data_IF_765990600196
#
_entry.id   IF_765990600196
#
_cell.length_a   1.000
_cell.length_b   1.000
_cell.length_c   1.000
_cell.angle_alpha   90.00
_cell.angle_beta   90.00
_cell.angle_gamma   90.00
#
_symmetry.space_group_name_H-M   'P 1'
#
loop_
_entity.id
_entity.type
_entity.pdbx_description
1 polymer ?
#
# COMPACT_ATOMS: atom_id res chain seq x y z
N UNK A 1 11.58 -23.62 -17.39
CA UNK A 1 12.05 -22.30 -16.50
C UNK A 1 11.18 -20.75 -16.43
N UNK A 2 10.25 -21.09 -16.39
CA UNK A 2 8.95 -19.95 -17.14
C UNK A 2 8.22 -19.52 -16.00
N UNK A 3 9.16 -18.32 -15.75
CA UNK A 3 8.95 -17.17 -14.75
C UNK A 3 8.34 -16.33 -15.28
N UNK A 4 6.53 -16.47 -15.24
CA UNK A 4 6.02 -16.12 -15.98
C UNK A 4 6.14 -14.75 -15.43
N UNK A 5 6.15 -13.21 -16.06
CA UNK A 5 6.42 -11.67 -15.59
C UNK A 5 4.76 -11.73 -15.05
N UNK A 6 5.01 -11.23 -13.24
CA UNK A 6 3.51 -11.21 -12.53
C UNK A 6 2.66 -10.18 -13.43
N UNK A 7 1.46 -10.12 -13.57
CA UNK A 7 0.68 -8.77 -14.37
C UNK A 7 0.56 -7.55 -13.48
N UNK A 8 1.53 -6.59 -13.90
CA UNK A 8 2.16 -5.43 -14.11
C UNK A 8 0.27 -4.57 -13.02
N UNK A 9 0.30 -3.88 -12.08
CA UNK A 9 -0.62 -3.45 -11.66
C UNK A 9 -1.17 -2.52 -12.31
N UNK A 10 -2.67 -2.26 -12.71
CA UNK A 10 -2.90 -1.19 -13.05
C UNK A 10 -2.05 0.32 -13.06
N UNK A 11 -1.69 0.84 -13.65
CA UNK A 11 -1.65 2.11 -13.29
C UNK A 11 -2.13 3.24 -13.38
N UNK A 12 -2.20 3.28 -11.95
CA UNK A 12 -2.65 4.25 -11.09
C UNK A 12 -2.86 5.52 -11.34
N UNK A 13 -2.99 6.30 -12.45
CA UNK A 13 -3.03 7.29 -13.39
C UNK A 13 -2.77 8.79 -12.21
N UNK A 14 -1.27 9.62 -13.10
CA UNK A 14 -1.31 10.99 -12.48
C UNK A 14 -0.05 11.42 -12.75
N UNK A 15 0.71 11.57 -14.27
CA UNK A 15 1.65 12.20 -14.64
C UNK A 15 3.00 11.63 -13.84
N UNK A 16 2.92 10.86 -12.48
CA UNK A 16 4.02 10.59 -11.79
C UNK A 16 4.98 8.88 -12.17
N UNK A 17 5.73 8.93 -12.20
CA UNK A 17 6.86 7.55 -12.27
C UNK A 17 5.67 6.38 -11.91
N UNK A 18 5.93 5.16 -12.64
CA UNK A 18 5.31 3.93 -12.73
C UNK A 18 5.03 3.65 -10.86
N UNK A 19 4.03 3.44 -10.70
CA UNK A 19 3.94 3.04 -8.75
C UNK A 19 4.66 1.60 -8.97
N UNK A 20 5.47 1.29 -8.19
CA UNK A 20 6.55 0.57 -7.87
C UNK A 20 6.19 0.31 -6.08
N UNK A 21 5.77 -1.16 -5.56
CA UNK A 21 4.72 -1.14 -4.66
C UNK A 21 6.36 -1.60 -3.53
N UNK A 22 7.47 -2.22 -4.17
CA UNK A 22 8.47 -2.76 -3.77
C UNK A 22 9.06 -1.11 -3.09
N UNK A 23 9.17 -0.36 -3.95
CA UNK A 23 10.20 0.77 -3.91
C UNK A 23 9.09 1.84 -2.85
N UNK A 24 8.24 2.30 -2.80
CA UNK A 24 7.90 3.20 -2.28
C UNK A 24 7.02 2.81 -0.79
N UNK A 25 7.62 3.57 -0.01
CA UNK A 25 7.04 3.05 1.97
C UNK A 25 6.45 4.70 1.97
N UNK A 26 5.29 4.10 2.31
CA UNK A 26 4.20 5.35 3.68
C UNK A 26 4.99 5.09 4.68
N UNK A 27 4.94 6.50 4.55
CA UNK A 27 6.06 6.88 6.15
C UNK A 27 4.25 6.72 7.40
N UNK A 28 4.72 6.70 8.72
CA UNK A 28 3.67 6.67 9.80
C UNK A 28 3.09 7.77 9.91
N UNK A 29 3.28 8.50 9.29
CA UNK A 29 2.66 9.99 9.19
C UNK A 29 1.29 9.97 7.64
N UNK A 30 2.05 9.67 7.16
CA UNK A 30 0.82 9.05 5.84
C UNK A 30 -0.04 8.16 6.05
N UNK A 31 0.00 7.35 7.02
CA UNK A 31 -0.83 7.03 7.36
C UNK A 31 -1.66 6.86 8.05
N UNK A 32 -1.52 8.06 8.99
CA UNK A 32 -2.56 8.65 9.93
C UNK A 32 -3.75 9.41 9.62
N UNK A 33 -4.69 9.21 9.96
CA UNK A 33 -5.88 9.61 9.10
C UNK A 33 -6.03 10.95 9.64
N UNK A 34 -6.98 11.52 8.77
CA UNK A 34 -6.84 12.90 8.09
C UNK A 34 -7.58 13.60 9.77
N UNK A 35 -6.72 14.76 10.10
CA UNK A 35 -7.55 15.11 11.28
C UNK A 35 -9.23 15.77 11.29
N UNK A 36 -9.39 15.12 12.25
CA UNK A 36 -11.33 15.54 12.12
C UNK A 36 -11.61 17.02 12.49
N UNK A 37 -11.57 17.85 11.78
CA UNK A 37 -11.42 18.72 11.77
C UNK A 37 -12.80 19.07 11.78
N UNK A 38 -13.49 20.09 12.95
CA UNK A 38 -14.90 20.10 13.24
C UNK A 38 -15.79 21.61 11.83
N UNK A 39 -16.54 20.79 11.37
CA UNK A 39 -17.06 21.53 10.63
C UNK A 39 -17.83 22.93 10.75
N UNK A 40 -17.74 24.00 10.26
CA UNK A 40 -18.40 25.31 11.10
C UNK A 40 -19.71 25.10 10.24
N UNK A 41 -20.60 25.67 11.30
CA UNK A 41 -22.10 25.17 11.38
C UNK A 41 -22.48 25.94 9.57
N UNK A 42 -23.24 25.20 9.10
CA UNK A 42 -23.75 25.41 8.00
C UNK A 42 -24.81 26.71 7.55
N UNK A 43 -24.46 27.80 7.52
CA UNK A 43 -25.50 29.26 6.93
C UNK A 43 -26.42 28.83 5.61
N UNK A 44 -27.32 28.65 5.99
CA UNK A 44 -28.04 28.55 4.47
C UNK A 44 -28.13 30.24 3.77
N UNK A 45 -27.99 30.32 2.90
CA UNK A 45 -27.94 31.88 2.14
C UNK A 45 -29.23 31.75 1.49
N UNK A 46 -29.90 32.09 1.63
CA UNK A 46 -31.47 32.21 0.84
C UNK A 46 -31.21 32.50 -0.62
N UNK A 47 -32.18 32.39 -1.22
CA UNK A 47 -31.72 32.38 -3.06
C UNK A 47 -31.80 34.04 -3.39
N UNK A 48 -32.29 34.53 -2.87
CA UNK A 48 -32.57 36.18 -2.99
C UNK A 48 -31.10 37.08 -2.96
N UNK A 49 -30.21 36.09 -1.75
CA UNK A 49 -29.12 36.45 -1.78
C UNK A 49 -27.95 35.50 -2.25
N UNK A 50 -28.16 35.04 -3.20
CA UNK A 50 -27.00 34.30 -4.35
C UNK A 50 -26.22 34.97 -5.10
N UNK A 51 -25.75 36.09 -4.59
CA UNK A 51 -24.74 36.86 -5.44
C UNK A 51 -24.03 35.94 -6.53
N UNK A 52 -23.25 36.65 -7.30
CA UNK A 52 -21.96 36.17 -7.95
C UNK A 52 -20.60 36.03 -7.03
N UNK A 53 -20.57 36.45 -6.03
CA UNK A 53 -19.40 36.15 -5.38
C UNK A 53 -19.47 34.34 -4.73
N UNK A 54 -21.08 34.31 -4.10
CA UNK A 54 -21.73 32.86 -3.36
C UNK A 54 -20.89 31.96 -4.55
N UNK A 55 -21.66 32.26 -5.69
CA UNK A 55 -21.70 30.96 -6.66
C UNK A 55 -19.84 30.72 -7.20
N UNK A 56 -19.36 31.94 -7.25
CA UNK A 56 -17.63 31.94 -7.06
C UNK A 56 -17.24 30.85 -5.90
N UNK A 57 -17.45 31.33 -5.04
CA UNK A 57 -17.17 30.44 -3.69
C UNK A 57 -17.63 28.92 -3.53
N UNK A 58 -18.27 28.76 -4.13
CA UNK A 58 -19.32 27.54 -4.38
C UNK A 58 -18.69 26.87 -5.06
N UNK A 59 -18.25 27.12 -6.12
CA UNK A 59 -17.61 26.46 -7.55
C UNK A 59 -16.28 25.91 -7.21
N UNK A 60 -15.09 27.41 -6.26
CA UNK A 60 -14.64 26.96 -5.38
C UNK A 60 -13.99 25.32 -4.50
N UNK A 61 -15.37 25.81 -3.79
CA UNK A 61 -15.49 24.68 -2.96
C UNK A 61 -15.41 22.92 -3.49
N UNK A 62 -16.39 23.05 -4.02
CA UNK A 62 -16.86 21.96 -5.31
C UNK A 62 -15.39 21.44 -6.18
N UNK A 63 -14.58 22.32 -6.87
CA UNK A 63 -13.17 22.20 -7.09
C UNK A 63 -12.39 21.35 -6.03
N UNK A 64 -12.28 22.39 -5.42
CA UNK A 64 -11.25 21.75 -4.20
C UNK A 64 -11.94 20.54 -3.10
N UNK A 65 -12.97 20.32 -3.02
CA UNK A 65 -13.72 18.59 -2.75
C UNK A 65 -13.78 17.97 -3.51
N UNK A 66 -13.76 17.64 -4.73
CA UNK A 66 -13.05 16.72 -5.99
C UNK A 66 -11.61 16.92 -6.02
N UNK A 67 -11.08 17.77 -5.71
CA UNK A 67 -9.48 17.48 -5.64
C UNK A 67 -9.26 16.64 -4.54
N UNK A 68 -9.64 17.17 -3.58
CA UNK A 68 -9.21 16.35 -2.00
C UNK A 68 -9.86 14.56 -1.72
N UNK A 69 -10.84 14.34 -2.59
CA UNK A 69 -11.52 13.22 -2.67
C UNK A 69 -10.38 12.35 -3.35
N UNK A 70 -10.25 13.14 -4.60
CA UNK A 70 -9.26 12.32 -5.72
C UNK A 70 -7.95 11.64 -5.12
N UNK A 71 -7.37 12.73 -4.82
CA UNK A 71 -6.16 12.74 -3.84
C UNK A 71 -6.09 11.49 -2.69
N UNK A 72 -7.09 11.69 -1.79
CA UNK A 72 -6.93 10.33 -1.16
C UNK A 72 -7.19 9.04 -1.29
N UNK A 73 -8.13 9.26 -2.57
CA UNK A 73 -8.66 7.87 -3.34
C UNK A 73 -6.97 7.23 -4.22
N UNK A 74 -6.15 8.03 -4.31
CA UNK A 74 -5.15 7.63 -5.50
C UNK A 74 -4.46 6.80 -4.16
N UNK A 75 -4.05 7.40 -2.97
CA UNK A 75 -3.29 7.21 -1.60
C UNK A 75 -3.88 6.05 -1.14
N UNK A 76 -5.33 6.06 -1.02
CA UNK A 76 -5.99 4.73 -0.86
C UNK A 76 -5.70 3.53 -1.42
N UNK A 77 -5.73 3.43 -2.63
CA UNK A 77 -5.39 2.60 -3.40
C UNK A 77 -3.77 2.04 -3.76
N UNK A 78 -3.11 3.31 -3.32
CA UNK A 78 -1.75 3.07 -3.86
C UNK A 78 -1.09 2.08 -2.28
N UNK A 79 -2.15 2.48 -1.25
CA UNK A 79 -1.74 1.69 0.17
C UNK A 79 -2.16 0.12 -0.74
N UNK A 80 -3.35 -0.02 -0.75
CA UNK A 80 -4.15 -1.31 -0.97
C UNK A 80 -3.35 -2.07 -2.29
N UNK A 81 -3.02 -1.42 -3.33
CA UNK A 81 -1.68 -2.60 -3.98
C UNK A 81 -0.51 -3.00 -3.17
N UNK A 82 -0.04 -2.02 -2.48
CA UNK A 82 1.18 -2.32 -1.48
C UNK A 82 0.85 -3.32 -0.81
N UNK A 83 -0.38 -3.43 0.17
CA UNK A 83 -0.83 -4.23 0.99
C UNK A 83 -0.39 -5.36 0.39
N UNK A 84 -1.51 -5.62 -0.85
CA UNK A 84 -1.59 -6.72 -1.68
C UNK A 84 -0.33 -7.41 -1.90
N UNK A 85 0.29 -6.77 -2.38
CA UNK A 85 1.61 -6.95 -2.61
C UNK A 85 2.86 -7.59 -1.72
N UNK A 86 3.15 -6.94 -0.66
CA UNK A 86 3.70 -7.44 0.50
C UNK A 86 3.01 -8.29 1.20
N UNK A 87 1.77 -8.94 1.35
CA UNK A 87 1.22 -10.10 2.26
C UNK A 87 1.58 -11.48 1.12
N UNK A 88 1.60 -10.88 -0.54
CA UNK A 88 1.99 -12.33 -1.71
C UNK A 88 3.47 -12.70 -1.01
N UNK A 89 4.40 -11.52 -1.00
CA UNK A 89 6.12 -11.66 -1.13
C UNK A 89 5.94 -12.39 0.49
N UNK A 90 5.61 -11.69 1.74
CA UNK A 90 5.54 -12.98 2.85
C UNK A 90 4.99 -13.79 2.91
N UNK A 91 4.34 -14.24 2.38
CA UNK A 91 4.30 -15.65 2.07
C UNK A 91 4.70 -16.35 1.05
N UNK A 92 5.23 -15.78 0.24
CA UNK A 92 6.10 -16.92 -0.72
C UNK A 92 7.76 -16.93 0.22
N UNK A 93 7.90 -15.69 1.06
CA UNK A 93 9.17 -15.88 1.66
C UNK A 93 9.47 -16.71 3.11
N UNK A 94 7.94 -16.67 3.42
CA UNK A 94 7.67 -17.78 4.78
C UNK A 94 7.81 -19.47 4.07
N UNK A 95 7.17 -19.54 3.13
CA UNK A 95 7.24 -20.91 2.77
C UNK A 95 8.83 -21.15 1.78
N UNK A 96 9.15 -20.68 1.87
CA UNK A 96 11.47 -20.72 1.28
C UNK A 96 12.21 -20.77 2.86
N UNK A 97 11.37 -20.12 3.55
CA UNK A 97 12.14 -19.99 5.22
C UNK A 97 11.83 -21.54 5.40
N UNK A 98 10.67 -22.04 5.25
CA UNK A 98 9.98 -23.06 5.55
C UNK A 98 11.06 -24.76 4.93
N UNK A 99 11.06 -24.50 3.38
CA UNK A 99 11.69 -25.24 2.40
C UNK A 99 13.24 -25.51 3.29
N UNK A 100 13.75 -24.24 3.08
CA UNK A 100 15.43 -24.05 3.76
C UNK A 100 15.74 -24.69 5.27
N UNK A 101 14.59 -24.47 6.23
CA UNK A 101 14.50 -24.88 7.59
C UNK A 101 14.62 -26.51 7.23
N UNK A 102 14.05 -27.16 6.60
CA UNK A 102 13.57 -28.44 6.38
C UNK A 102 14.71 -29.03 5.52
N UNK A 103 15.59 -28.57 4.63
CA UNK A 103 16.72 -28.79 3.87
C UNK A 103 18.34 -28.67 5.52
N UNK A 104 18.25 -27.83 6.31
CA UNK A 104 19.21 -27.87 7.26
C UNK A 104 19.03 -29.13 7.88
N UNK A 105 17.42 -28.87 8.30
CA UNK A 105 17.17 -30.35 9.26
C UNK A 105 17.65 -31.55 9.04
N UNK A 106 17.73 -32.15 7.51
CA UNK A 106 18.02 -32.91 6.01
C UNK A 106 19.69 -33.10 7.04
N UNK A 107 20.26 -32.42 6.41
CA UNK A 107 21.62 -32.00 6.42
C UNK A 107 22.24 -32.51 7.69
N UNK A 108 21.46 -31.37 8.97
CA UNK A 108 22.07 -32.14 10.48
C UNK A 108 21.57 -33.19 11.02
N UNK A 109 20.48 -34.04 10.12
CA UNK A 109 20.56 -35.24 10.72
C UNK A 109 20.98 -36.22 9.72
N UNK A 110 22.00 -35.97 8.89
CA UNK A 110 22.82 -36.84 7.53
C UNK A 110 24.19 -36.51 8.62
N UNK A 111 24.53 -35.50 9.19
CA UNK A 111 25.63 -34.97 9.50
C UNK A 111 25.50 -35.49 11.42
N UNK A 112 24.72 -35.66 11.94
CA UNK A 112 24.91 -36.57 13.48
C UNK A 112 25.04 -38.17 12.73
N UNK A 113 24.14 -38.55 11.88
CA UNK A 113 24.12 -40.25 10.97
C UNK A 113 26.08 -40.37 10.94
N UNK A 114 26.70 -39.40 10.31
CA UNK A 114 27.76 -39.76 9.75
C UNK A 114 28.74 -39.59 11.07
N UNK A 115 28.72 -38.46 12.11
CA UNK A 115 29.85 -38.57 13.34
C UNK A 115 29.22 -39.57 14.12
N UNK A 116 28.10 -40.05 14.31
CA UNK A 116 27.97 -41.41 15.55
C UNK A 116 28.71 -42.45 14.93
N UNK A 117 28.86 -42.53 13.24
CA UNK A 117 29.99 -43.59 13.10
C UNK A 117 31.27 -43.80 12.24
N UNK A 118 31.40 -42.31 12.25
CA UNK A 118 33.08 -41.89 12.29
C UNK A 118 33.36 -41.35 12.88
N UNK A 119 33.14 -40.62 14.03
CA UNK A 119 33.50 -39.67 15.03
C UNK A 119 32.79 -38.49 14.58
N UNK A 120 33.47 -37.03 15.55
CA UNK A 120 33.15 -36.28 15.09
C UNK A 120 34.03 -35.32 13.98
N UNK A 121 33.87 -34.76 13.23
CA UNK A 121 35.34 -33.93 12.38
C UNK A 121 35.72 -33.10 13.36
#
# INVERSE_FOLDING_TARGET
>A
RDINPSPSPPALGGGAAPFDPRRLRFSQEELRPQPIARKARKVHVPEEQKDEKYWSRRSRNNAAAKRSRDARRLKENQISVRAAFLERENAALRLEVAAARRELQRFRAILARYEARHGQI
#
